data_IF_482049676868
#
_entry.id   IF_482049676868
#
_cell.length_a   1.000
_cell.length_b   1.000
_cell.length_c   1.000
_cell.angle_alpha   90.00
_cell.angle_beta   90.00
_cell.angle_gamma   90.00
#
_symmetry.space_group_name_H-M   'P 1'
#
loop_
_entity.id
_entity.type
_entity.pdbx_description
1 polymer ?
#
# COMPACT_ATOMS: atom_id res chain seq x y z
N UNK A 1 18.69 -7.69 0.37
CA UNK A 1 17.90 -7.36 -0.66
C UNK A 1 18.06 -5.59 -1.03
N UNK A 2 18.56 -5.00 -1.99
CA UNK A 2 19.07 -3.67 -1.79
C UNK A 2 17.53 -2.47 -1.67
N UNK A 3 17.90 -1.42 -1.65
CA UNK A 3 17.04 -0.57 -1.94
C UNK A 3 16.37 0.01 -3.29
N UNK A 4 17.34 -0.56 -4.13
CA UNK A 4 17.43 -0.39 -5.73
C UNK A 4 16.22 -1.56 -5.80
N UNK A 5 16.77 -2.32 -5.67
CA UNK A 5 15.67 -3.88 -6.00
C UNK A 5 14.47 -3.38 -5.31
N UNK A 6 14.39 -3.41 -4.11
CA UNK A 6 13.29 -3.14 -4.28
C UNK A 6 12.06 -2.09 -4.34
N UNK A 7 12.84 -1.11 -4.63
CA UNK A 7 11.85 -0.17 -5.46
C UNK A 7 11.15 -0.59 -6.63
N UNK A 8 11.80 -1.57 -7.87
CA UNK A 8 11.86 -1.80 -8.43
C UNK A 8 10.73 -3.34 -8.50
N UNK A 9 10.58 -3.84 -7.45
CA UNK A 9 9.27 -4.81 -7.36
C UNK A 9 8.41 -4.30 -7.55
N UNK A 10 7.88 -3.69 -6.89
CA UNK A 10 6.18 -3.09 -7.69
C UNK A 10 6.21 -3.43 -8.85
N UNK A 11 6.71 -2.81 -9.49
CA UNK A 11 6.81 -3.10 -11.13
C UNK A 11 6.78 -4.41 -11.77
N UNK A 12 7.69 -5.51 -11.07
CA UNK A 12 7.41 -6.96 -11.41
C UNK A 12 6.47 -7.47 -11.16
N UNK A 13 6.35 -6.70 -9.65
CA UNK A 13 4.30 -7.66 -9.17
C UNK A 13 3.56 -7.78 -10.18
N UNK A 14 3.29 -6.33 -11.13
CA UNK A 14 2.10 -5.94 -12.09
C UNK A 14 2.33 -6.53 -13.37
N UNK A 15 3.44 -6.74 -13.58
CA UNK A 15 3.91 -7.61 -14.93
C UNK A 15 3.62 -8.97 -14.66
N UNK A 16 4.26 -9.82 -13.71
CA UNK A 16 3.86 -10.87 -13.31
C UNK A 16 2.60 -11.45 -12.99
N UNK A 17 1.51 -10.62 -12.29
CA UNK A 17 0.28 -10.52 -12.65
C UNK A 17 -0.30 -10.32 -13.12
N UNK A 18 -0.09 -9.59 -14.22
CA UNK A 18 -0.81 -9.60 -16.25
C UNK A 18 -0.28 -11.26 -16.40
N UNK A 19 0.79 -11.52 -15.92
CA UNK A 19 1.34 -13.15 -17.17
C UNK A 19 0.56 -14.18 -16.44
N UNK A 20 0.13 -14.41 -14.94
CA UNK A 20 -0.84 -15.53 -14.38
C UNK A 20 -1.86 -15.19 -14.95
N UNK A 21 -2.82 -13.72 -14.89
CA UNK A 21 -4.06 -13.83 -15.40
C UNK A 21 -3.70 -14.38 -16.87
N UNK A 22 -2.92 -14.07 -17.65
CA UNK A 22 -2.92 -14.54 -19.64
C UNK A 22 -2.06 -16.23 -19.43
N UNK A 23 -2.61 -16.87 -17.89
CA UNK A 23 -2.18 -18.53 -18.46
C UNK A 23 -0.48 -18.47 -18.41
N UNK A 24 0.25 -17.64 -18.17
CA UNK A 24 1.94 -17.62 -18.31
C UNK A 24 2.50 -18.31 -17.24
N UNK A 25 2.90 -19.81 -17.58
CA UNK A 25 3.61 -20.72 -15.89
C UNK A 25 5.15 -19.86 -15.94
N UNK A 26 5.46 -19.70 -17.33
CA UNK A 26 7.33 -19.42 -17.52
C UNK A 26 7.18 -18.43 -17.95
N UNK A 27 8.25 -17.32 -17.59
CA UNK A 27 9.19 -16.46 -18.74
C UNK A 27 10.25 -16.28 -18.57
N UNK A 28 11.01 -16.48 -19.54
CA UNK A 28 12.60 -15.89 -19.77
C UNK A 28 12.83 -14.82 -19.21
N UNK A 29 14.02 -14.29 -18.80
CA UNK A 29 14.32 -12.85 -18.93
C UNK A 29 14.32 -11.90 -20.02
N UNK A 30 14.62 -12.45 -21.38
CA UNK A 30 14.42 -11.52 -22.54
C UNK A 30 12.77 -11.44 -22.91
N UNK A 31 12.14 -12.42 -22.49
CA UNK A 31 10.77 -12.25 -23.04
C UNK A 31 10.51 -11.06 -21.80
N UNK A 32 10.40 -11.36 -20.86
CA UNK A 32 10.11 -10.15 -19.94
C UNK A 32 10.68 -9.03 -19.85
N UNK A 33 11.93 -9.19 -20.19
CA UNK A 33 12.46 -7.61 -20.58
C UNK A 33 11.76 -7.00 -21.87
N UNK A 34 11.37 -7.69 -22.96
CA UNK A 34 10.66 -7.00 -23.66
C UNK A 34 9.15 -6.41 -23.48
N UNK A 35 8.79 -6.69 -22.29
CA UNK A 35 7.60 -6.58 -22.03
C UNK A 35 7.27 -5.52 -21.11
N UNK A 36 8.69 -5.22 -20.37
CA UNK A 36 8.93 -4.40 -19.08
C UNK A 36 9.85 -3.23 -19.45
N UNK A 37 10.78 -3.24 -21.04
CA UNK A 37 11.48 -2.74 -21.50
C UNK A 37 12.64 -1.99 -20.58
N UNK A 38 12.89 -3.25 -19.99
CA UNK A 38 14.01 -2.99 -18.66
C UNK A 38 15.03 -3.92 -19.62
N UNK A 39 16.47 -3.81 -19.03
CA UNK A 39 16.79 -5.25 -19.61
C UNK A 39 17.33 -6.68 -19.19
N UNK A 40 17.43 -7.72 -19.59
CA UNK A 40 17.61 -9.13 -19.38
C UNK A 40 18.61 -8.94 -17.99
N UNK A 41 19.62 -8.15 -18.75
CA UNK A 41 20.56 -8.08 -17.44
C UNK A 41 19.99 -7.83 -16.66
N UNK A 42 19.57 -6.63 -16.45
CA UNK A 42 19.18 -5.89 -15.06
C UNK A 42 18.00 -7.30 -14.36
N UNK A 43 17.19 -7.57 -15.37
CA UNK A 43 16.43 -8.54 -14.64
C UNK A 43 16.94 -9.85 -13.88
N UNK A 44 18.07 -10.50 -14.96
CA UNK A 44 18.53 -11.60 -13.99
C UNK A 44 18.96 -11.26 -12.55
N UNK A 45 19.60 -9.59 -12.40
CA UNK A 45 20.30 -9.43 -11.10
C UNK A 45 19.01 -9.49 -10.13
N UNK A 46 18.30 -8.56 -10.76
CA UNK A 46 16.67 -8.77 -9.64
C UNK A 46 16.32 -9.58 -9.47
N UNK A 47 16.15 -10.61 -9.98
CA UNK A 47 15.39 -12.10 -9.40
C UNK A 47 16.37 -12.65 -8.84
N UNK A 48 17.77 -12.70 -9.31
CA UNK A 48 18.89 -13.68 -8.85
C UNK A 48 18.77 -13.67 -6.95
N UNK A 49 18.05 -12.37 -6.31
CA UNK A 49 17.57 -12.34 -4.55
C UNK A 49 17.11 -13.14 -4.42
N UNK A 50 15.75 -13.86 -5.44
CA UNK A 50 15.22 -15.16 -5.21
C UNK A 50 15.84 -16.38 -5.51
N UNK A 51 16.73 -16.87 -5.32
CA UNK A 51 16.98 -18.07 -5.40
C UNK A 51 17.22 -18.59 -6.60
N UNK A 52 17.62 -19.60 -6.96
CA UNK A 52 18.09 -20.18 -8.24
C UNK A 52 16.95 -20.87 -8.81
N UNK A 53 16.31 -19.60 -9.31
CA UNK A 53 14.54 -19.70 -10.23
C UNK A 53 14.83 -19.78 -11.93
N UNK A 54 15.90 -19.67 -12.27
CA UNK A 54 16.23 -19.04 -13.50
C UNK A 54 17.59 -20.28 -13.83
N UNK A 55 17.12 -21.51 -14.09
CA UNK A 55 17.60 -22.91 -14.34
C UNK A 55 17.97 -22.24 -15.76
N UNK A 56 19.15 -22.45 -16.79
CA UNK A 56 18.95 -22.17 -17.81
C UNK A 56 18.37 -22.57 -18.69
N UNK A 57 16.91 -22.21 -19.88
CA UNK A 57 16.69 -23.08 -20.37
C UNK A 57 15.14 -22.99 -19.54
N UNK A 58 14.73 -22.83 -18.83
CA UNK A 58 13.56 -23.10 -18.16
C UNK A 58 12.68 -21.61 -17.85
N UNK A 59 13.09 -20.78 -17.81
CA UNK A 59 12.95 -19.52 -17.35
C UNK A 59 12.34 -19.55 -15.92
N UNK A 60 11.61 -18.40 -15.12
CA UNK A 60 11.77 -17.91 -14.15
C UNK A 60 9.83 -18.68 -14.27
N UNK A 61 9.61 -19.01 -13.18
CA UNK A 61 8.19 -19.72 -12.41
C UNK A 61 7.53 -17.95 -12.18
N UNK A 62 6.48 -18.10 -12.82
CA UNK A 62 5.80 -16.80 -12.94
C UNK A 62 5.06 -16.44 -11.55
N UNK A 63 4.40 -17.74 -11.10
CA UNK A 63 3.24 -17.50 -9.60
C UNK A 63 4.31 -17.73 -8.18
N UNK A 64 5.39 -18.17 -8.52
CA UNK A 64 6.40 -18.04 -7.69
C UNK A 64 6.79 -16.90 -7.20
N UNK A 65 7.27 -16.17 -7.99
CA UNK A 65 8.16 -14.99 -8.28
C UNK A 65 6.93 -14.10 -7.73
N UNK A 66 5.58 -14.22 -8.35
CA UNK A 66 4.89 -13.58 -7.28
C UNK A 66 4.53 -13.43 -6.16
N UNK A 67 4.22 -14.95 -5.82
CA UNK A 67 4.63 -15.01 -4.58
C UNK A 67 5.67 -14.41 -3.77
N UNK A 68 6.76 -14.75 -4.05
CA UNK A 68 8.17 -13.94 -3.19
C UNK A 68 7.92 -12.66 -3.22
N UNK A 69 7.28 -11.80 -3.77
CA UNK A 69 7.52 -10.93 -4.27
C UNK A 69 6.40 -9.89 -3.44
N UNK A 70 5.16 -10.48 -3.37
CA UNK A 70 4.44 -10.18 -2.67
C UNK A 70 4.45 -10.19 -1.06
N UNK A 71 5.08 -11.33 -0.34
CA UNK A 71 5.61 -11.29 0.74
C UNK A 71 6.50 -10.00 1.35
N UNK A 72 7.56 -9.95 0.00
CA UNK A 72 8.29 -8.92 0.48
C UNK A 72 7.89 -7.61 0.60
N UNK A 73 6.80 -6.92 -0.17
CA UNK A 73 5.89 -6.09 -0.29
C UNK A 73 5.02 -5.80 0.34
N UNK A 74 4.80 -7.12 1.52
CA UNK A 74 3.88 -7.11 2.54
C UNK A 74 2.05 -7.08 1.88
N UNK A 75 2.14 -7.76 1.03
CA UNK A 75 0.84 -7.47 -0.06
C UNK A 75 -0.05 -8.74 0.22
N UNK A 76 0.83 -9.90 0.95
CA UNK A 76 -0.11 -11.52 1.30
C UNK A 76 -0.15 -11.22 3.01
N UNK A 77 -0.17 -10.17 3.26
CA UNK A 77 -1.24 -9.53 4.64
C UNK A 77 -2.14 -8.35 4.62
N UNK A 78 -2.98 -8.98 5.51
CA UNK A 78 -3.93 -7.76 5.34
C UNK A 78 -3.42 -6.65 6.22
N UNK A 79 -3.60 -5.48 6.09
CA UNK A 79 -3.35 -4.35 6.35
C UNK A 79 -4.57 -3.25 6.80
N UNK A 80 -5.07 -3.27 8.14
CA UNK A 80 -6.12 -2.68 8.63
C UNK A 80 -5.57 -1.01 7.85
N UNK A 81 -6.88 0.08 7.45
CA UNK A 81 -6.76 1.34 7.33
C UNK A 81 -7.57 2.05 7.69
N UNK A 82 -7.25 3.78 8.19
CA UNK A 82 -8.41 4.47 8.30
C UNK A 82 -8.28 5.09 7.73
N UNK A 83 -9.28 6.28 7.21
CA UNK A 83 -9.15 7.52 6.37
C UNK A 83 -9.77 8.26 7.54
N UNK A 84 -8.62 9.86 7.19
CA UNK A 84 -8.99 11.18 7.87
C UNK A 84 -9.28 12.04 6.82
N UNK A 85 -10.57 12.56 7.12
CA UNK A 85 -11.56 13.34 6.15
C UNK A 85 -12.06 12.30 5.25
N UNK A 86 -13.61 12.26 5.48
CA UNK A 86 -14.64 12.19 4.21
C UNK A 86 -14.60 13.44 3.60
N UNK A 87 -14.19 14.60 3.08
CA UNK A 87 -14.28 15.18 1.93
C UNK A 87 -14.70 14.17 0.58
N UNK A 88 -14.20 14.83 -0.77
CA UNK A 88 -13.90 13.86 -1.95
C UNK A 88 -13.06 13.48 -2.32
N UNK A 89 -11.77 13.29 -2.09
CA UNK A 89 -10.84 12.96 -1.47
C UNK A 89 -10.72 11.40 -0.86
N UNK A 90 -10.91 11.76 0.30
CA UNK A 90 -11.42 10.64 1.53
C UNK A 90 -12.65 9.77 0.91
N UNK A 91 -13.58 9.72 0.38
CA UNK A 91 -14.38 9.20 -0.25
C UNK A 91 -14.15 8.17 -1.32
N UNK A 92 -13.42 8.80 -2.25
CA UNK A 92 -13.05 8.88 -3.83
C UNK A 92 -11.87 7.49 -3.18
N UNK A 93 -11.23 7.52 -2.25
CA UNK A 93 -10.19 6.93 -1.70
C UNK A 93 -11.22 5.89 -1.09
N UNK A 94 -11.50 6.00 -0.22
CA UNK A 94 -12.39 4.76 0.88
C UNK A 94 -12.97 3.99 -0.48
N UNK A 95 -13.81 4.63 -1.44
CA UNK A 95 -14.32 3.86 -2.83
C UNK A 95 -13.61 2.92 -3.39
N UNK A 96 -11.98 3.23 -3.63
CA UNK A 96 -11.13 2.13 -4.38
C UNK A 96 -11.27 1.04 -4.10
N UNK A 97 -11.68 0.26 -5.04
CA UNK A 97 -12.27 -1.30 -4.93
C UNK A 97 -10.87 -1.91 -4.75
N UNK A 98 -9.96 -1.65 -5.81
CA UNK A 98 -8.61 -2.18 -5.59
C UNK A 98 -8.12 -2.36 -4.09
N UNK A 99 -8.15 -1.46 -2.94
CA UNK A 99 -7.50 -1.81 -2.20
C UNK A 99 -7.90 -3.25 -1.40
N UNK A 100 -9.59 -3.64 -1.78
CA UNK A 100 -9.77 -5.41 -0.68
C UNK A 100 -8.38 -6.22 -1.09
N UNK A 101 -8.60 -5.90 -3.00
CA UNK A 101 -7.95 -7.29 -3.51
C UNK A 101 -6.36 -7.03 -3.22
N UNK A 102 -6.08 -6.06 -2.66
CA UNK A 102 -4.68 -5.93 -2.33
C UNK A 102 -4.34 -6.32 -0.74
N UNK A 103 -5.37 -6.55 -0.31
CA UNK A 103 -4.84 -6.51 1.11
C UNK A 103 -5.21 -5.88 1.90
N UNK A 104 -6.05 -4.48 1.62
CA UNK A 104 -5.75 -3.13 2.48
C UNK A 104 -7.57 -3.21 2.90
N UNK A 105 -7.46 -3.15 4.58
CA UNK A 105 -9.07 -3.51 4.81
C UNK A 105 -9.55 -2.24 5.34
N UNK A 106 -10.92 -1.68 4.64
CA UNK A 106 -10.94 0.14 5.36
C UNK A 106 -11.64 -0.58 6.79
N UNK A 107 -10.64 0.11 7.67
CA UNK A 107 -11.76 0.29 9.11
C UNK A 107 -12.92 1.30 9.65
N UNK A 108 -11.95 2.24 9.40
CA UNK A 108 -12.91 3.47 9.78
C UNK A 108 -12.76 4.73 8.80
N UNK A 109 -13.48 5.32 8.89
CA UNK A 109 -13.75 7.33 8.17
C UNK A 109 -13.86 8.17 9.19
N UNK A 110 -13.26 8.55 9.34
CA UNK A 110 -13.34 10.03 10.48
C UNK A 110 -13.35 11.28 9.94
N UNK A 111 -14.28 12.04 10.39
CA UNK A 111 -14.50 13.57 9.98
C UNK A 111 -14.58 14.63 11.04
N UNK A 112 -14.86 15.93 10.91
CA UNK A 112 -15.19 16.63 11.90
C UNK A 112 -16.87 17.57 11.91
N UNK A 113 -17.33 17.08 10.33
CA UNK A 113 -18.36 17.65 9.76
C UNK A 113 -19.62 16.56 10.73
N UNK A 114 -20.41 17.35 11.26
CA UNK A 114 -21.28 16.47 12.31
C UNK A 114 -22.16 16.40 11.30
N UNK A 115 -22.34 16.90 10.19
CA UNK A 115 -23.69 16.46 8.81
C UNK A 115 -23.14 15.18 8.57
N UNK A 116 -21.93 14.76 8.20
CA UNK A 116 -21.63 13.31 7.87
C UNK A 116 -21.69 12.62 9.13
N UNK A 117 -21.98 12.46 10.55
CA UNK A 117 -21.79 11.69 11.14
C UNK A 117 -22.68 10.60 10.74
N UNK A 118 -22.60 9.19 10.67
CA UNK A 118 -23.02 8.16 10.63
C UNK A 118 -23.64 7.74 9.15
N UNK A 119 -23.18 8.87 8.50
CA UNK A 119 -23.44 8.04 6.90
C UNK A 119 -22.00 7.14 6.63
N UNK A 120 -22.51 6.50 5.73
CA UNK A 120 -21.76 4.69 5.52
C UNK A 120 -21.16 5.78 4.04
N UNK A 121 -19.86 4.81 3.80
CA UNK A 121 -19.16 4.59 2.41
C UNK A 121 -18.59 3.35 2.39
N UNK A 122 -19.07 2.47 1.95
CA UNK A 122 -18.69 0.93 1.44
C UNK A 122 -19.26 0.15 2.78
N UNK A 123 -20.11 0.57 3.04
CA UNK A 123 -20.64 0.12 4.96
C UNK A 123 -20.06 -0.03 5.80
N UNK A 124 -18.55 1.20 6.07
CA UNK A 124 -18.14 1.78 6.82
C UNK A 124 -18.63 2.87 7.04
N UNK A 125 -18.99 3.23 8.70
CA UNK A 125 -20.19 4.78 8.97
C UNK A 125 -18.76 5.46 9.69
N UNK A 126 -19.13 7.07 8.86
CA UNK A 126 -18.54 7.92 8.95
C UNK A 126 -18.71 8.47 10.44
N UNK A 127 -17.22 8.73 11.32
CA UNK A 127 -17.23 8.82 12.52
C UNK A 127 -16.58 10.10 13.08
N UNK A 128 -17.31 10.96 13.95
CA UNK A 128 -16.55 12.19 14.50
C UNK A 128 -14.87 11.59 14.96
N UNK A 129 -13.93 13.08 15.07
CA UNK A 129 -13.14 13.05 15.19
C UNK A 129 -13.01 13.14 16.81
N UNK A 130 -13.29 13.11 17.54
CA UNK A 130 -13.34 12.54 19.18
C UNK A 130 -13.75 11.03 19.27
N UNK A 131 -14.12 10.60 18.27
CA UNK A 131 -14.24 9.17 18.32
C UNK A 131 -12.56 7.94 18.18
N UNK A 132 -12.18 8.89 17.71
CA UNK A 132 -10.78 8.50 16.92
C UNK A 132 -9.80 8.18 18.21
N UNK A 133 -9.85 8.50 18.88
CA UNK A 133 -8.52 7.78 19.93
C UNK A 133 -9.39 6.57 21.10
N UNK A 134 -10.33 6.22 21.05
CA UNK A 134 -10.98 5.31 21.52
C UNK A 134 -11.01 4.06 20.38
N UNK A 135 -11.21 4.70 19.21
CA UNK A 135 -10.52 3.59 17.30
C UNK A 135 -9.75 3.10 17.96
N UNK A 136 -8.66 4.14 17.82
CA UNK A 136 -7.09 3.16 17.76
C UNK A 136 -7.07 2.22 18.48
N UNK A 137 -7.19 2.86 19.72
CA UNK A 137 -6.77 2.17 20.83
C UNK A 137 -7.37 0.53 21.10
N UNK A 138 -8.74 0.76 20.35
CA UNK A 138 -9.61 -0.82 20.36
C UNK A 138 -9.61 -1.55 19.02
N UNK A 139 -8.36 -1.18 18.07
CA UNK A 139 -8.42 -1.63 16.80
C UNK A 139 -6.67 -1.94 16.46
N UNK A 140 -6.31 -2.56 15.75
CA UNK A 140 -5.07 -2.53 15.70
C UNK A 140 -5.38 -2.42 13.86
N UNK A 141 -4.45 -0.74 13.93
CA UNK A 141 -4.38 -0.03 12.42
C UNK A 141 -3.02 0.21 11.81
N UNK A 142 -2.85 -0.43 11.23
CA UNK A 142 -1.37 0.12 10.52
C UNK A 142 -1.24 0.83 9.61
N UNK A 143 -2.26 1.36 8.70
CA UNK A 143 -2.13 2.99 8.06
C UNK A 143 -2.65 3.97 8.12
N UNK A 144 -2.76 4.80 8.26
CA UNK A 144 -3.51 6.78 8.26
C UNK A 144 -3.80 6.76 7.10
N UNK A 145 -4.37 7.28 6.08
CA UNK A 145 -4.90 8.37 5.12
C UNK A 145 -5.29 9.73 5.67
N UNK A 146 -4.06 10.57 5.47
CA UNK A 146 -4.46 12.06 5.76
C UNK A 146 -5.21 12.90 4.18
N UNK A 147 -5.97 13.33 4.37
CA UNK A 147 -6.70 14.01 3.33
C UNK A 147 -7.71 15.52 4.11
N UNK A 148 -6.93 15.75 5.02
CA UNK A 148 -7.24 16.76 5.68
C UNK A 148 -6.32 18.19 5.15
N UNK A 149 -6.84 19.07 5.31
CA UNK A 149 -5.82 20.12 5.28
C UNK A 149 -4.48 20.20 6.23
N UNK A 150 -3.14 20.88 5.97
CA UNK A 150 -1.88 20.66 6.62
C UNK A 150 -2.14 20.89 7.72
N UNK A 151 -2.35 21.73 8.12
CA UNK A 151 -2.28 22.13 9.70
C UNK A 151 -3.05 21.46 10.80
N UNK A 152 -4.08 20.61 9.80
CA UNK A 152 -4.74 19.19 11.13
C UNK A 152 -4.15 18.17 10.90
N UNK A 153 -2.88 18.15 9.59
CA UNK A 153 -2.43 16.85 9.56
C UNK A 153 -1.55 16.63 10.25
N UNK A 154 -0.51 17.51 10.27
CA UNK A 154 0.28 17.61 11.23
C UNK A 154 0.55 16.74 12.74
N UNK A 155 -0.97 17.66 13.75
CA UNK A 155 -1.34 17.33 14.70
C UNK A 155 -2.18 16.11 14.65
N UNK A 156 -3.12 15.37 13.63
CA UNK A 156 -3.44 13.93 13.89
C UNK A 156 -2.40 12.89 13.48
N UNK A 157 -1.39 13.51 12.56
CA UNK A 157 -0.26 12.38 12.18
C UNK A 157 0.66 11.79 13.88
N UNK A 158 1.15 13.44 14.25
CA UNK A 158 1.67 12.67 15.75
C UNK A 158 0.58 12.12 16.93
N UNK A 159 -0.37 12.72 16.46
CA UNK A 159 -1.56 11.55 17.72
C UNK A 159 -1.61 10.17 16.91
N UNK A 160 -1.44 10.13 15.62
CA UNK A 160 -1.60 8.62 15.70
C UNK A 160 -0.02 7.88 15.63
N UNK A 161 1.00 8.67 15.56
CA UNK A 161 2.63 7.63 15.91
C UNK A 161 2.62 7.40 17.18
N UNK A 162 1.82 8.43 18.05
CA UNK A 162 2.12 7.87 19.38
C UNK A 162 1.07 7.49 20.16
N UNK A 163 0.26 6.72 19.08
CA UNK A 163 -1.12 5.61 19.23
C UNK A 163 -1.18 4.44 18.69
N UNK A 164 0.49 4.10 17.90
CA UNK A 164 0.82 2.83 17.57
C UNK A 164 0.27 2.66 15.89
N UNK A 165 -0.02 3.64 15.21
CA UNK A 165 -0.09 3.86 14.08
C UNK A 165 1.00 4.18 12.89
N UNK A 166 1.71 3.11 13.02
CA UNK A 166 3.29 3.67 12.23
C UNK A 166 3.36 3.69 10.54
N UNK A 167 2.12 3.35 9.69
CA UNK A 167 2.13 4.09 8.62
C UNK A 167 1.28 5.11 8.13
N UNK A 168 1.56 6.19 7.47
CA UNK A 168 0.85 7.65 7.08
C UNK A 168 0.65 7.18 5.24
N UNK A 169 -0.11 7.26 5.16
CA UNK A 169 -0.49 8.28 3.58
C UNK A 169 -0.82 9.68 3.52
N UNK A 170 -0.08 10.48 3.10
CA UNK A 170 -0.31 11.62 3.26
C UNK A 170 -0.29 12.69 2.09
N UNK A 171 -1.89 13.26 1.99
CA UNK A 171 -1.81 14.00 0.73
C UNK A 171 -2.15 15.20 0.87
N UNK A 172 -1.71 15.66 2.40
CA UNK A 172 -1.33 16.93 2.81
C UNK A 172 0.02 17.56 2.18
N UNK A 173 0.21 18.33 1.51
CA UNK A 173 1.55 18.79 0.79
C UNK A 173 2.19 20.04 2.18
N UNK A 174 2.66 18.89 2.46
CA UNK A 174 3.48 19.32 4.21
C UNK A 174 4.62 17.93 4.23
N UNK A 175 5.49 18.65 5.24
CA UNK A 175 6.47 17.74 6.27
C UNK A 175 5.58 17.33 7.35
N UNK A 176 5.72 15.85 8.02
CA UNK A 176 4.67 15.74 9.17
C UNK A 176 5.85 15.91 10.17
N UNK A 177 7.41 15.34 9.87
CA UNK A 177 7.89 15.91 10.60
C UNK A 177 8.00 14.93 12.14
N UNK A 178 7.70 13.26 11.44
CA UNK A 178 7.46 12.21 12.77
C UNK A 178 8.61 11.50 13.02
N UNK A 179 8.64 10.25 14.00
CA UNK A 179 9.94 9.43 14.27
C UNK A 179 10.01 8.90 13.13
N UNK A 180 11.30 8.14 12.85
CA UNK A 180 11.61 7.30 11.91
C UNK A 180 11.06 6.06 12.00
N UNK A 181 10.39 5.36 12.90
CA UNK A 181 9.77 4.57 13.50
C UNK A 181 8.32 4.52 12.52
N UNK A 182 8.19 5.76 11.71
CA UNK A 182 7.02 5.83 10.94
C UNK A 182 7.27 5.89 9.81
N UNK A 183 6.37 5.38 9.04
CA UNK A 183 6.91 5.11 7.62
C UNK A 183 6.06 6.16 6.64
N UNK A 184 6.24 7.30 6.48
CA UNK A 184 5.63 8.56 5.54
C UNK A 184 5.56 8.29 3.89
N UNK A 185 4.04 7.86 3.32
CA UNK A 185 4.48 7.97 2.02
C UNK A 185 3.61 9.45 1.55
N UNK A 186 4.12 10.31 0.69
CA UNK A 186 3.76 11.55 0.37
C UNK A 186 2.78 11.26 -1.28
N UNK A 187 1.68 11.61 -1.32
CA UNK A 187 0.80 11.46 -2.44
C UNK A 187 0.55 12.92 -2.83
N UNK A 188 0.89 12.89 -4.18
CA UNK A 188 0.90 14.09 -4.79
C UNK A 188 -0.35 14.06 -6.35
#
# INVERSE_FOLDING_TARGET
ISQAVIRRLPRYYRYLGELIEQGVERISSNELSKRMKVTASQIRQDLNNFGGFGQQGYGYNVKYLYSEIGKILGLEQDHNIIIIGAGNLGRALANYASFEKRGFILKGLFDINPELDGQEVRGVPIQMMDELPKFVDENSIDIAALTIPKDESIKVAKFLADHNVHGIWNFAHTDLNLPESVIVENVH
#
